data_IF_969278488912
#
_entry.id   IF_969278488912
#
_cell.length_a   1.000
_cell.length_b   1.000
_cell.length_c   1.000
_cell.angle_alpha   90.00
_cell.angle_beta   90.00
_cell.angle_gamma   90.00
#
_symmetry.space_group_name_H-M   'P 1'
#
loop_
_entity.id
_entity.type
_entity.pdbx_description
1 polymer ?
#
# COMPACT_ATOMS: atom_id res chain seq x y z
N UNK A 1 -15.21 -7.31 6.78
CA UNK A 1 -14.44 -7.53 5.98
C UNK A 1 -14.79 -7.90 4.57
N UNK A 2 -15.84 -8.25 3.55
CA UNK A 2 -16.53 -8.26 2.22
C UNK A 2 -16.22 -6.62 1.86
N UNK A 3 -16.67 -6.03 2.34
CA UNK A 3 -16.37 -4.36 2.06
C UNK A 3 -15.32 -4.02 2.22
N UNK A 4 -14.20 -4.17 2.47
CA UNK A 4 -13.02 -4.29 2.43
C UNK A 4 -12.08 -5.13 1.65
N UNK A 5 -12.53 -6.41 0.99
CA UNK A 5 -12.07 -6.66 -0.35
C UNK A 5 -12.79 -5.58 -1.64
N UNK A 6 -14.24 -5.43 -1.41
CA UNK A 6 -14.27 -4.68 -2.47
C UNK A 6 -13.95 -3.24 -2.75
N UNK A 7 -13.36 -2.50 -1.76
CA UNK A 7 -12.36 -1.73 -1.59
C UNK A 7 -11.10 -2.06 -2.55
N UNK A 8 -10.03 -3.03 -1.72
CA UNK A 8 -9.64 -3.73 -2.37
C UNK A 8 -9.38 -3.66 -4.30
N UNK A 9 -10.43 -4.03 -4.42
CA UNK A 9 -10.86 -4.74 -5.91
C UNK A 9 -10.80 -3.40 -6.58
N UNK A 10 -11.50 -2.23 -5.74
CA UNK A 10 -11.84 -0.81 -6.63
C UNK A 10 -10.57 0.14 -6.34
N UNK A 11 -9.81 -0.40 -5.60
CA UNK A 11 -7.95 0.25 -5.81
C UNK A 11 -7.14 -0.43 -6.74
N UNK A 12 -7.18 -1.33 -7.34
CA UNK A 12 -6.76 -2.13 -8.02
C UNK A 12 -7.53 -2.42 -9.31
N UNK A 13 -8.74 -1.99 -9.59
CA UNK A 13 -9.15 -1.97 -10.93
C UNK A 13 -8.36 -1.89 -12.45
N UNK A 14 -7.37 -0.90 -12.24
CA UNK A 14 -6.78 -0.60 -13.23
C UNK A 14 -5.51 -1.54 -13.71
N UNK A 15 -4.93 -2.83 -12.80
CA UNK A 15 -3.85 -3.12 -12.32
C UNK A 15 -3.83 -4.06 -13.80
N UNK A 16 -4.83 -4.86 -13.89
CA UNK A 16 -4.99 -6.01 -15.54
C UNK A 16 -5.15 -5.23 -16.84
N UNK A 17 -5.81 -3.77 -16.52
CA UNK A 17 -6.36 -3.48 -17.69
C UNK A 17 -5.66 -1.95 -17.85
N UNK A 18 -4.86 -1.81 -17.38
CA UNK A 18 -3.92 -0.54 -17.60
C UNK A 18 -3.25 -0.23 -18.92
N UNK A 19 -3.36 -1.18 -19.93
CA UNK A 19 -3.21 -1.06 -21.34
C UNK A 19 -4.23 -0.48 -21.98
N UNK A 20 -5.63 -0.90 -21.89
CA UNK A 20 -6.81 -1.25 -22.12
C UNK A 20 -7.32 0.85 -22.06
N UNK A 21 -6.34 1.19 -20.53
CA UNK A 21 -6.79 2.49 -20.03
C UNK A 21 -6.06 3.34 -20.73
N UNK A 22 -4.68 3.01 -21.18
CA UNK A 22 -4.04 4.29 -22.02
C UNK A 22 -4.53 4.07 -23.76
N UNK A 23 -4.63 3.08 -24.16
CA UNK A 23 -5.53 2.94 -25.28
C UNK A 23 -6.95 3.79 -25.46
N UNK A 24 -7.61 4.03 -24.15
CA UNK A 24 -9.00 4.35 -24.23
C UNK A 24 -8.67 6.04 -23.97
N UNK A 25 -7.54 6.42 -23.71
CA UNK A 25 -7.59 7.82 -22.97
C UNK A 25 -6.87 8.48 -23.98
N UNK A 26 -5.95 7.86 -24.81
CA UNK A 26 -5.05 8.31 -25.70
C UNK A 26 -3.91 8.79 -24.75
N UNK A 27 -3.58 8.01 -23.78
CA UNK A 27 -2.79 8.51 -22.42
C UNK A 27 -1.57 7.95 -22.42
N UNK A 28 -0.22 8.83 -22.54
CA UNK A 28 0.53 8.27 -22.49
C UNK A 28 0.96 7.73 -20.97
N UNK A 29 2.37 7.70 -20.86
CA UNK A 29 2.92 6.52 -20.06
C UNK A 29 2.75 7.42 -18.57
N UNK A 30 3.14 8.85 -18.92
CA UNK A 30 3.01 9.10 -17.55
C UNK A 30 2.12 9.67 -17.13
N UNK A 31 1.01 10.51 -17.98
CA UNK A 31 -0.56 10.43 -17.49
C UNK A 31 -1.24 9.29 -17.19
N UNK A 32 -1.19 8.09 -17.78
CA UNK A 32 -1.78 6.97 -17.31
C UNK A 32 -1.02 6.54 -15.57
N UNK A 33 0.34 7.06 -15.28
CA UNK A 33 0.79 7.15 -13.96
C UNK A 33 -0.51 7.84 -12.99
N UNK A 34 -0.46 9.11 -13.59
CA UNK A 34 -1.46 9.78 -12.72
C UNK A 34 -2.45 9.56 -11.88
N UNK A 35 -3.37 8.45 -12.82
CA UNK A 35 -4.25 7.78 -12.69
C UNK A 35 -4.25 6.93 -11.00
N UNK A 36 -2.77 6.16 -11.19
CA UNK A 36 -2.24 5.43 -9.60
C UNK A 36 -1.85 6.73 -8.42
N UNK A 37 -1.05 7.41 -9.28
CA UNK A 37 -0.52 8.60 -8.22
C UNK A 37 -1.70 9.66 -7.30
N UNK A 38 -2.30 9.79 -8.37
CA UNK A 38 -3.38 10.61 -7.34
C UNK A 38 -4.35 9.81 -6.61
N UNK A 39 -4.94 8.63 -6.71
CA UNK A 39 -5.54 7.64 -6.07
C UNK A 39 -5.05 7.78 -4.80
N UNK A 40 -3.55 6.95 -5.08
CA UNK A 40 -2.67 6.81 -3.61
C UNK A 40 -2.80 8.69 -2.87
N UNK A 41 -2.55 9.39 -3.64
CA UNK A 41 -2.22 10.40 -2.76
C UNK A 41 -3.62 11.18 -1.80
N UNK A 42 -4.76 11.09 -2.76
CA UNK A 42 -5.91 11.25 -1.99
C UNK A 42 -6.40 10.39 -0.86
N UNK A 43 -5.93 9.10 -1.11
CA UNK A 43 -5.87 8.11 -0.02
C UNK A 43 -5.12 8.22 1.11
N UNK A 44 -3.92 8.83 0.71
CA UNK A 44 -3.01 9.50 1.92
C UNK A 44 -3.28 10.81 2.78
N UNK A 45 -3.60 11.18 1.91
CA UNK A 45 -4.10 12.93 2.48
C UNK A 45 -5.41 12.19 3.15
N UNK A 46 -6.36 11.76 3.12
CA UNK A 46 -7.28 11.73 3.37
C UNK A 46 -7.50 10.55 4.75
N UNK A 47 -6.12 10.21 5.18
CA UNK A 47 -5.89 9.23 6.35
C UNK A 47 -6.06 10.08 7.64
N UNK A 48 -5.89 11.50 7.54
CA UNK A 48 -5.91 12.51 9.18
C UNK A 48 -7.35 12.70 8.58
N UNK A 49 -8.21 13.32 8.30
CA UNK A 49 -9.12 13.74 8.23
C UNK A 49 -10.63 11.93 8.23
N UNK A 50 -10.56 11.03 7.62
CA UNK A 50 -11.00 9.98 8.12
C UNK A 50 -10.84 9.42 9.48
N UNK A 51 -9.53 9.21 9.82
CA UNK A 51 -9.43 8.93 11.49
C UNK A 51 -10.31 10.59 12.31
N UNK A 52 -10.72 11.54 12.08
CA UNK A 52 -11.42 11.99 12.54
C UNK A 52 -12.85 11.96 12.43
N UNK A 53 -13.11 11.97 11.53
CA UNK A 53 -14.56 11.85 11.14
C UNK A 53 -14.84 10.43 11.63
N UNK A 54 -13.87 9.52 11.13
CA UNK A 54 -14.43 8.27 12.04
C UNK A 54 -14.63 8.09 13.41
N UNK A 55 -13.84 8.75 14.22
CA UNK A 55 -13.89 9.03 16.07
C UNK A 55 -15.32 9.39 15.82
N UNK A 56 -15.88 11.30 15.67
CA UNK A 56 -17.03 11.33 15.46
C UNK A 56 -18.63 10.73 14.90
N UNK A 57 -18.09 10.18 14.31
CA UNK A 57 -19.21 9.22 13.66
C UNK A 57 -19.97 7.98 13.63
N UNK A 58 -18.24 7.05 13.93
CA UNK A 58 -18.18 6.11 14.05
C UNK A 58 -18.15 4.94 12.54
N UNK A 59 -17.76 4.03 12.63
CA UNK A 59 -17.66 3.20 11.71
C UNK A 59 -18.87 2.87 10.75
N UNK A 60 -20.21 2.70 10.88
CA UNK A 60 -21.06 2.82 10.31
C UNK A 60 -21.47 3.33 9.05
N UNK A 61 -21.51 5.01 9.46
CA UNK A 61 -21.60 6.15 8.33
C UNK A 61 -20.43 6.23 7.21
N UNK A 62 -19.01 6.30 7.98
CA UNK A 62 -17.70 6.27 7.30
C UNK A 62 -17.53 4.75 6.76
N UNK A 63 -18.18 3.67 6.60
CA UNK A 63 -17.78 2.65 5.50
C UNK A 63 -18.95 2.31 4.52
N UNK A 64 -20.05 3.13 4.44
CA UNK A 64 -21.09 3.04 3.86
C UNK A 64 -20.72 4.59 2.75
N UNK A 65 -20.09 5.70 3.50
CA UNK A 65 -19.69 6.80 2.69
C UNK A 65 -18.63 6.40 1.74
N UNK A 66 -17.61 5.43 2.62
CA UNK A 66 -16.52 5.05 1.31
C UNK A 66 -17.02 4.40 0.49
N UNK A 67 -17.96 2.92 0.79
CA UNK A 67 -18.64 2.35 -0.39
C UNK A 67 -19.47 2.91 -1.38
N UNK A 68 -19.84 4.03 -0.88
CA UNK A 68 -21.25 5.01 -1.85
C UNK A 68 -19.89 5.86 -2.80
N UNK A 69 -18.86 7.05 -2.41
CA UNK A 69 -17.60 7.28 -2.99
C UNK A 69 -16.94 6.70 -4.00
N UNK A 70 -16.81 5.01 -3.50
CA UNK A 70 -15.94 4.01 -4.46
C UNK A 70 -17.26 3.74 -6.12
N UNK A 71 -18.09 3.98 -5.71
CA UNK A 71 -19.34 3.27 -6.37
C UNK A 71 -19.68 4.21 -7.34
N UNK A 72 -19.74 5.42 -6.77
CA UNK A 72 -19.92 6.77 -7.68
C UNK A 72 -18.44 7.43 -8.61
N UNK A 73 -17.31 6.76 -8.14
CA UNK A 73 -15.82 6.55 -8.79
C UNK A 73 -15.94 5.92 -9.60
N UNK A 74 -16.13 4.44 -9.71
CA UNK A 74 -16.48 3.73 -10.55
C UNK A 74 -17.62 4.03 -11.88
N UNK A 75 -18.53 4.18 -10.96
CA UNK A 75 -19.74 5.07 -12.36
C UNK A 75 -18.96 6.16 -13.17
N UNK A 76 -18.26 7.22 -12.91
CA UNK A 76 -17.53 8.23 -13.64
C UNK A 76 -16.55 6.98 -14.25
N UNK A 77 -15.70 6.63 -14.07
CA UNK A 77 -14.58 5.80 -14.59
C UNK A 77 -15.59 4.84 -15.94
N UNK A 78 -16.50 4.48 -15.59
CA UNK A 78 -17.66 3.51 -16.47
C UNK A 78 -17.70 4.46 -17.87
N UNK A 79 -18.00 5.62 -17.66
CA UNK A 79 -18.28 6.82 -18.41
C UNK A 79 -17.65 7.68 -18.68
N UNK A 80 -16.12 7.66 -18.71
CA UNK A 80 -15.32 8.89 -18.52
C UNK A 80 -14.71 9.28 -19.91
N UNK A 81 -15.30 10.23 -20.41
CA UNK A 81 -14.94 10.46 -22.09
C UNK A 81 -13.60 10.73 -22.18
N UNK A 82 -12.99 11.10 -20.96
CA UNK A 82 -11.72 11.82 -21.02
C UNK A 82 -10.40 11.78 -19.46
N UNK A 83 -9.24 12.21 -20.03
CA UNK A 83 -7.99 11.91 -18.72
C UNK A 83 -8.88 12.74 -17.42
N UNK A 84 -9.35 13.79 -17.89
CA UNK A 84 -9.76 15.04 -16.67
C UNK A 84 -10.84 14.00 -15.83
N UNK A 85 -11.82 13.54 -16.72
CA UNK A 85 -13.29 12.69 -15.95
C UNK A 85 -12.18 11.61 -15.26
N UNK A 86 -11.76 10.52 -15.98
CA UNK A 86 -10.90 9.94 -15.24
C UNK A 86 -10.20 9.83 -13.94
N UNK A 87 -9.42 10.64 -13.97
CA UNK A 87 -8.64 11.43 -12.94
C UNK A 87 -9.60 11.31 -11.39
N UNK A 88 -10.62 12.31 -11.92
CA UNK A 88 -11.92 12.94 -10.81
C UNK A 88 -12.20 11.46 -10.32
N UNK A 89 -12.56 10.06 -11.18
CA UNK A 89 -12.84 9.32 -11.26
C UNK A 89 -12.16 8.47 -9.86
N UNK A 90 -10.46 8.21 -10.48
CA UNK A 90 -9.73 8.10 -9.32
C UNK A 90 -9.86 8.60 -7.48
N UNK A 91 -9.52 10.18 -8.37
CA UNK A 91 -10.26 10.71 -6.43
C UNK A 91 -11.09 10.29 -5.62
N UNK A 92 -12.32 10.18 -6.53
CA UNK A 92 -13.36 9.63 -5.24
C UNK A 92 -13.05 8.20 -4.88
N UNK A 93 -12.52 6.93 -6.01
CA UNK A 93 -12.14 5.66 -5.79
C UNK A 93 -10.86 6.03 -4.59
N UNK A 94 -9.92 6.93 -4.52
CA UNK A 94 -9.21 6.96 -3.59
C UNK A 94 -9.84 7.39 -1.76
N UNK A 95 -10.71 8.85 -1.81
CA UNK A 95 -10.98 8.97 -1.12
C UNK A 95 -12.10 7.86 -0.18
N UNK A 96 -13.32 7.18 -1.03
CA UNK A 96 -13.70 6.56 -0.59
C UNK A 96 -12.80 5.31 0.24
N UNK A 97 -11.71 4.30 -0.49
CA UNK A 97 -10.92 3.59 0.09
C UNK A 97 -10.56 3.91 1.66
N UNK A 98 -10.19 5.31 1.48
CA UNK A 98 -9.16 5.50 2.77
C UNK A 98 -9.78 5.48 4.26
N UNK A 99 -11.64 5.22 3.87
CA UNK A 99 -12.49 5.64 4.88
C UNK A 99 -12.70 3.68 5.28
N UNK A 100 -12.27 3.09 4.64
CA UNK A 100 -12.83 1.54 4.78
C UNK A 100 -11.82 0.96 5.68
N UNK A 101 -10.63 0.49 5.23
CA UNK A 101 -9.88 -0.17 6.07
C UNK A 101 -9.96 0.50 7.46
N UNK A 102 -9.78 1.65 7.95
CA UNK A 102 -9.75 2.62 9.26
C UNK A 102 -10.82 2.27 10.03
N UNK A 103 -11.95 2.07 9.31
CA UNK A 103 -13.36 1.50 10.05
C UNK A 103 -13.75 0.06 10.10
N UNK A 104 -13.56 -0.73 9.71
CA UNK A 104 -12.89 -2.33 9.71
C UNK A 104 -12.08 -2.85 11.04
N UNK A 105 -10.89 -2.16 11.07
CA UNK A 105 -9.94 -1.92 12.23
C UNK A 105 -10.98 -1.57 13.83
N UNK A 106 -11.90 -0.82 13.27
CA UNK A 106 -12.70 0.44 14.64
C UNK A 106 -14.02 -0.78 14.94
N UNK A 107 -14.84 -1.38 13.46
CA UNK A 107 -15.26 -2.35 14.10
C UNK A 107 -15.05 -4.04 15.05
N UNK A 108 -13.82 -4.31 14.63
CA UNK A 108 -13.38 -5.54 15.21
C UNK A 108 -12.69 -4.69 16.92
N UNK A 109 -12.23 -3.58 16.96
CA UNK A 109 -11.84 -3.41 18.22
C UNK A 109 -13.01 -3.43 19.44
N UNK A 110 -14.12 -2.62 18.80
CA UNK A 110 -15.43 -2.30 19.40
C UNK A 110 -16.63 -3.60 19.36
N UNK A 111 -16.71 -4.80 18.57
CA UNK A 111 -17.23 -6.10 18.77
C UNK A 111 -16.47 -7.02 19.29
N UNK A 112 -15.51 -7.10 19.22
CA UNK A 112 -14.53 -8.55 19.85
C UNK A 112 -13.90 -8.25 20.59
N UNK A 113 -14.03 -9.41 21.83
CA UNK A 113 -12.77 -9.61 22.86
C UNK A 113 -11.28 -9.22 22.42
N UNK A 114 -10.37 -8.09 23.55
CA UNK A 114 -8.91 -7.59 23.06
C UNK A 114 -8.08 -8.69 22.52
N UNK A 115 -8.36 -10.27 22.71
CA UNK A 115 -7.56 -11.37 22.75
C UNK A 115 -7.60 -11.76 21.31
N UNK A 116 -9.21 -11.85 20.49
CA UNK A 116 -9.25 -11.66 19.25
C UNK A 116 -8.92 -11.04 18.30
N UNK A 117 -9.11 -9.52 18.66
CA UNK A 117 -8.35 -8.38 17.94
C UNK A 117 -7.30 -8.92 17.00
N UNK A 118 -6.09 -9.21 16.72
CA UNK A 118 -5.11 -8.92 16.80
C UNK A 118 -5.71 -10.04 15.50
N UNK A 119 -5.37 -11.45 15.95
CA UNK A 119 -6.34 -11.71 15.13
C UNK A 119 -7.20 -12.00 13.62
N UNK A 120 -7.95 -11.14 13.79
CA UNK A 120 -9.31 -10.59 13.35
C UNK A 120 -8.70 -9.60 12.40
N UNK A 121 -7.85 -8.85 12.63
CA UNK A 121 -7.03 -8.00 12.02
C UNK A 121 -6.20 -8.40 10.96
N UNK A 122 -5.46 -9.52 11.26
CA UNK A 122 -4.80 -10.31 10.59
C UNK A 122 -5.50 -10.97 9.20
N UNK A 123 -6.85 -11.58 10.14
CA UNK A 123 -7.37 -12.06 8.84
C UNK A 123 -8.27 -11.57 7.82
N UNK A 124 -7.96 -10.08 8.31
CA UNK A 124 -9.00 -8.86 7.80
C UNK A 124 -7.95 -8.66 6.63
N UNK A 125 -6.59 -8.52 6.71
CA UNK A 125 -5.51 -8.05 5.91
C UNK A 125 -5.49 -8.89 4.83
N UNK A 126 -5.35 -10.59 5.43
CA UNK A 126 -5.34 -11.47 4.43
C UNK A 126 -6.47 -11.36 3.50
N UNK A 127 -7.90 -11.59 3.46
CA UNK A 127 -8.81 -12.14 2.87
C UNK A 127 -9.04 -10.49 2.33
N UNK A 128 -8.64 -9.18 2.24
CA UNK A 128 -8.58 -8.14 1.87
C UNK A 128 -7.90 -8.50 0.59
N UNK A 129 -6.73 -9.08 0.44
CA UNK A 129 -6.08 -9.10 -0.62
C UNK A 129 -6.36 -10.08 -1.69
N UNK A 130 -7.25 -10.99 -1.45
CA UNK A 130 -8.54 -11.36 -2.40
C UNK A 130 -9.12 -10.63 -3.15
N UNK A 131 -9.44 -8.90 -2.77
CA UNK A 131 -9.87 -8.40 -3.51
C UNK A 131 -8.95 -8.05 -5.15
N UNK A 132 -7.59 -7.93 -4.77
CA UNK A 132 -6.83 -7.72 -6.01
C UNK A 132 -7.11 -9.06 -6.58
N UNK A 133 -6.96 -10.35 -6.03
CA UNK A 133 -7.52 -11.70 -7.16
C UNK A 133 -8.30 -11.13 -7.75
N UNK A 134 -9.95 -10.62 -7.55
CA UNK A 134 -11.04 -10.11 -8.63
C UNK A 134 -10.78 -9.28 -9.20
N UNK A 135 -9.20 -7.92 -9.15
CA UNK A 135 -9.44 -7.19 -9.95
C UNK A 135 -8.55 -7.54 -11.08
N UNK A 136 -7.10 -8.39 -10.96
CA UNK A 136 -7.20 -9.11 -11.64
C UNK A 136 -7.40 -10.31 -12.75
N UNK A 137 -8.44 -11.09 -12.53
CA UNK A 137 -8.90 -12.03 -13.13
C UNK A 137 -10.47 -11.54 -13.75
N UNK A 138 -10.86 -11.68 -12.82
CA UNK A 138 -12.76 -11.73 -13.16
C UNK A 138 -12.99 -10.34 -13.92
N UNK A 139 -11.87 -9.40 -13.78
CA UNK A 139 -12.02 -7.95 -13.99
C UNK A 139 -11.79 -7.28 -15.46
N UNK A 140 -10.43 -8.24 -15.50
CA UNK A 140 -9.90 -8.64 -16.78
C UNK A 140 -10.33 -9.16 -17.95
N UNK A 141 -11.62 -10.37 -17.41
CA UNK A 141 -12.05 -11.44 -18.33
C UNK A 141 -13.28 -10.27 -18.87
N UNK A 142 -13.95 -10.01 -17.49
CA UNK A 142 -15.54 -8.91 -18.33
C UNK A 142 -14.99 -8.48 -19.01
N UNK A 143 -13.80 -7.16 -19.20
CA UNK A 143 -13.05 -6.29 -19.59
C UNK A 143 -13.39 -6.72 -21.39
N UNK A 144 -12.51 -8.07 -21.63
CA UNK A 144 -12.67 -8.54 -22.79
C UNK A 144 -13.25 -9.12 -23.29
N UNK A 145 -14.72 -9.80 -22.18
CA UNK A 145 -15.87 -10.06 -22.87
C UNK A 145 -16.83 -9.28 -22.97
N UNK A 146 -16.71 -8.13 -22.93
CA UNK A 146 -17.61 -7.07 -22.88
C UNK A 146 -17.55 -6.03 -23.25
N UNK A 147 -17.85 -4.97 -22.36
CA UNK A 147 -16.99 -3.20 -22.59
C UNK A 147 -16.52 -2.77 -21.82
N UNK A 148 -15.57 -1.56 -21.64
CA UNK A 148 -15.13 -0.51 -20.66
C UNK A 148 -16.33 -0.89 -19.27
N UNK A 149 -17.25 0.23 -20.03
CA UNK A 149 -18.51 0.77 -19.17
C UNK A 149 -19.25 -0.64 -18.76
N UNK A 150 -19.02 -1.48 -18.84
CA UNK A 150 -19.88 -3.10 -18.16
C UNK A 150 -18.97 -3.59 -17.37
N UNK A 151 -17.78 -3.43 -17.90
CA UNK A 151 -16.70 -4.10 -16.57
C UNK A 151 -16.81 -2.75 -15.38
N UNK A 152 -16.18 -1.45 -15.47
CA UNK A 152 -16.78 -0.79 -14.43
C UNK A 152 -17.64 -0.25 -14.02
N UNK A 153 -18.90 -0.24 -14.62
CA UNK A 153 -20.36 -0.21 -14.44
C UNK A 153 -20.67 -1.46 -13.28
N UNK A 154 -20.18 -2.80 -13.45
CA UNK A 154 -20.25 -3.74 -12.53
C UNK A 154 -19.64 -3.47 -11.18
N UNK A 155 -18.58 -2.98 -10.98
CA UNK A 155 -18.00 -2.84 -9.79
C UNK A 155 -18.97 -1.50 -9.55
N UNK A 156 -19.30 -0.38 -9.76
CA UNK A 156 -20.45 0.51 -9.50
C UNK A 156 -21.41 -0.40 -8.74
N UNK A 157 -22.08 -0.76 -9.60
CA UNK A 157 -23.29 -2.07 -9.03
C UNK A 157 -23.20 -2.29 -7.76
N UNK A 158 -21.86 -3.49 -7.56
CA UNK A 158 -21.10 -3.71 -6.49
C UNK A 158 -21.32 -2.96 -5.31
N UNK A 159 -20.53 -1.63 -5.60
CA UNK A 159 -20.62 -0.44 -4.45
C UNK A 159 -21.76 -0.12 -4.34
N UNK A 160 -22.68 0.13 -5.47
CA UNK A 160 -24.22 0.28 -4.57
C UNK A 160 -24.87 -0.72 -4.05
N UNK A 161 -25.10 -1.91 -3.78
CA UNK A 161 -24.97 -3.15 -3.00
C UNK A 161 -24.36 -2.90 -1.81
N UNK A 162 -23.19 -3.00 -1.94
CA UNK A 162 -22.65 -2.74 -0.73
C UNK A 162 -22.83 -1.51 -0.02
N UNK A 163 -22.88 -0.26 -0.27
CA UNK A 163 -23.41 0.80 0.40
C UNK A 163 -24.47 0.71 0.98
N UNK A 164 -25.96 0.00 0.21
CA UNK A 164 -27.23 -0.35 1.28
C UNK A 164 -26.69 -1.07 2.07
N UNK A 165 -26.15 -2.80 2.04
CA UNK A 165 -25.70 -3.37 2.77
C UNK A 165 -25.09 -3.31 4.24
N UNK A 166 -23.86 -2.57 3.87
CA UNK A 166 -23.25 -1.42 5.09
C UNK A 166 -24.19 -0.73 5.99
N UNK A 167 -24.76 0.10 5.16
CA UNK A 167 -26.07 1.49 6.15
C UNK A 167 -26.90 -0.01 6.67
N UNK A 168 -27.39 -1.21 6.10
CA UNK A 168 -28.42 -2.08 6.80
C UNK A 168 -27.55 -2.86 8.02
N UNK A 169 -26.61 -3.59 7.77
CA UNK A 169 -25.94 -4.17 8.43
C UNK A 169 -25.19 -3.83 9.92
N UNK A 170 -24.60 -2.90 9.65
CA UNK A 170 -23.58 -2.44 10.38
C UNK A 170 -23.93 -1.59 11.36
N UNK A 171 -23.38 -1.55 12.47
CA UNK A 171 -23.45 -1.04 13.74
C UNK A 171 -22.57 -0.44 14.64
N UNK A 172 -22.60 1.09 14.98
CA UNK A 172 -21.38 1.41 15.74
C UNK A 172 -21.34 0.68 16.89
N UNK A 173 -22.30 0.41 17.66
CA UNK A 173 -21.79 -0.20 18.80
C UNK A 173 -22.91 -1.99 19.37
N UNK A 174 -22.61 -3.01 19.91
CA UNK A 174 -23.39 -4.23 20.06
C UNK A 174 -24.36 -3.43 21.08
N UNK A 175 -25.59 -4.21 21.32
CA UNK A 175 -26.79 -3.45 21.81
C UNK A 175 -26.71 -3.55 23.39
N UNK A 176 -25.80 -4.57 23.78
CA UNK A 176 -25.74 -5.36 25.27
C UNK A 176 -24.43 -4.17 26.01
N UNK A 177 -23.57 -3.52 25.25
CA UNK A 177 -22.66 -3.26 26.31
C UNK A 177 -23.13 -1.30 26.71
N UNK A 178 -23.34 -1.14 27.69
CA UNK A 178 -23.26 0.62 28.57
C UNK A 178 -22.31 1.23 28.19
N UNK A 179 -22.91 2.17 28.35
CA UNK A 179 -22.25 3.49 27.45
C UNK A 179 -20.74 3.75 28.53
N UNK A 180 -20.16 3.11 29.33
CA UNK A 180 -18.88 3.38 29.98
C UNK A 180 -17.80 2.86 29.38
N UNK A 181 -17.73 2.18 28.12
CA UNK A 181 -16.46 1.91 27.93
C UNK A 181 -15.79 2.85 26.58
N UNK A 182 -15.04 3.60 27.32
CA UNK A 182 -14.26 4.54 26.96
C UNK A 182 -13.00 4.07 25.53
N UNK A 183 -13.72 4.27 24.53
CA UNK A 183 -12.88 3.95 23.07
C UNK A 183 -11.28 4.29 23.45
N UNK A 184 -10.62 4.34 24.65
CA UNK A 184 -9.47 4.74 24.85
C UNK A 184 -8.22 3.79 24.79
N UNK A 185 -8.76 2.63 24.73
CA UNK A 185 -7.59 1.31 24.86
C UNK A 185 -7.09 0.68 23.50
N UNK A 186 -8.10 1.24 22.34
CA UNK A 186 -7.68 0.19 21.21
C UNK A 186 -6.87 0.89 20.15
N UNK A 187 -7.36 1.81 20.19
CA UNK A 187 -6.35 3.26 19.54
C UNK A 187 -5.71 4.09 20.05
N UNK A 188 -4.77 3.81 20.74
CA UNK A 188 -4.07 4.66 21.85
C UNK A 188 -4.48 6.26 21.68
N UNK A 189 -4.62 6.66 22.60
CA UNK A 189 -5.78 7.93 22.71
C UNK A 189 -5.13 8.86 21.70
N UNK A 190 -6.12 8.80 20.65
CA UNK A 190 -5.56 10.16 19.49
C UNK A 190 -6.20 11.14 20.89
N UNK A 191 -5.44 11.62 22.12
CA UNK A 191 -5.27 13.11 22.25
C UNK A 191 -6.25 13.84 21.35
N UNK A 192 -7.84 14.55 21.89
CA UNK A 192 -8.59 15.33 20.81
C UNK A 192 -7.37 16.25 20.30
N UNK A 193 -6.97 16.20 19.10
CA UNK A 193 -6.30 17.31 18.23
C UNK A 193 -6.84 18.65 18.27
N UNK A 194 -7.05 19.72 19.15
CA UNK A 194 -7.78 20.25 19.46
C UNK A 194 -7.50 21.54 17.88
N UNK A 195 -5.84 21.91 18.01
CA UNK A 195 -5.62 23.08 16.60
C UNK A 195 -4.63 22.22 15.98
N UNK A 196 -4.35 22.96 14.77
CA UNK A 196 -3.32 23.04 13.68
C UNK A 196 -1.73 23.20 14.51
N UNK A 197 -1.49 23.79 15.04
CA UNK A 197 -0.58 23.60 16.25
C UNK A 197 -0.01 22.70 16.82
N UNK A 198 -1.10 22.06 17.43
CA UNK A 198 -0.57 20.60 18.35
C UNK A 198 -0.48 19.29 17.03
N UNK A 199 -1.21 19.77 16.28
CA UNK A 199 -0.51 18.75 15.03
C UNK A 199 1.05 18.61 14.39
N UNK A 200 1.61 20.08 14.75
CA UNK A 200 2.85 20.64 14.00
C UNK A 200 3.37 19.59 14.63
N UNK A 201 3.35 19.88 16.45
CA UNK A 201 4.01 19.95 17.40
C UNK A 201 4.15 18.41 17.86
N UNK A 202 3.03 17.37 17.37
CA UNK A 202 3.18 16.06 17.14
C UNK A 202 3.84 15.29 16.50
N UNK A 203 3.85 16.19 15.46
CA UNK A 203 4.39 15.46 14.34
C UNK A 203 5.89 15.78 14.33
N UNK A 204 6.22 16.84 14.76
CA UNK A 204 7.82 17.41 14.89
C UNK A 204 8.54 16.01 16.26
N UNK A 205 7.64 16.00 17.43
CA UNK A 205 8.13 15.03 18.20
C UNK A 205 8.36 13.73 17.35
N UNK A 206 7.18 13.28 17.20
CA UNK A 206 7.63 12.04 16.83
C UNK A 206 8.80 11.99 15.36
N UNK A 207 8.23 12.82 14.57
CA UNK A 207 9.51 12.50 13.38
C UNK A 207 10.75 12.86 13.96
N UNK A 208 11.27 14.01 15.40
CA UNK A 208 12.85 13.69 16.23
C UNK A 208 12.86 12.12 16.66
N UNK A 209 11.71 11.49 17.23
CA UNK A 209 12.73 10.08 16.99
C UNK A 209 13.00 9.08 16.52
N UNK A 210 14.13 8.64 16.43
CA UNK A 210 14.91 7.81 15.41
C UNK A 210 14.05 6.67 15.25
N UNK A 211 13.48 6.44 16.40
CA UNK A 211 12.91 4.78 15.70
C UNK A 211 11.59 5.29 14.81
N UNK A 212 10.90 6.32 15.13
CA UNK A 212 9.80 6.67 14.05
C UNK A 212 10.47 6.91 12.72
N UNK A 213 11.63 7.40 12.46
CA UNK A 213 12.46 7.62 11.24
C UNK A 213 12.75 6.36 10.87
N UNK A 214 13.46 5.21 11.74
CA UNK A 214 13.03 3.72 11.40
C UNK A 214 12.55 3.12 10.71
N UNK A 215 11.09 3.29 11.49
CA UNK A 215 10.04 2.91 11.16
C UNK A 215 9.12 3.39 9.84
N UNK A 216 9.57 4.53 9.81
CA UNK A 216 8.92 5.40 8.23
C UNK A 216 10.22 4.79 6.83
N UNK A 217 11.36 4.64 6.93
CA UNK A 217 11.80 4.33 6.03
C UNK A 217 11.79 2.56 5.97
N UNK A 218 11.75 1.91 6.89
CA UNK A 218 11.53 0.90 6.71
C UNK A 218 10.41 0.39 5.82
N UNK A 219 9.10 1.02 6.02
CA UNK A 219 7.72 1.08 5.59
C UNK A 219 8.21 1.31 4.40
N UNK A 220 8.48 2.56 3.73
CA UNK A 220 8.80 3.13 2.86
C UNK A 220 9.54 2.25 1.59
N UNK A 221 10.85 1.59 1.78
CA UNK A 221 11.53 1.08 1.02
C UNK A 221 11.13 -0.23 0.69
N UNK A 222 9.98 -1.41 1.63
CA UNK A 222 10.11 -2.61 1.51
C UNK A 222 8.86 -2.57 0.26
N UNK A 223 7.61 -2.51 0.23
CA UNK A 223 6.38 -2.58 -0.14
C UNK A 223 6.47 -1.96 -1.93
N UNK A 224 7.07 -0.64 -1.99
CA UNK A 224 6.97 0.48 -3.23
C UNK A 224 7.18 -0.70 -4.64
N UNK A 225 7.83 -1.21 -4.24
CA UNK A 225 8.43 -2.01 -6.23
C UNK A 225 6.42 -2.69 -6.50
N UNK A 226 6.92 -3.58 -5.31
CA UNK A 226 5.67 -4.20 -5.70
C UNK A 226 4.24 -3.96 -5.83
N UNK A 227 3.90 -2.55 -5.33
CA UNK A 227 3.18 -1.91 -5.39
C UNK A 227 3.08 -1.11 -6.58
N UNK A 228 3.83 -0.84 -6.97
CA UNK A 228 4.23 -0.42 -8.80
C UNK A 228 3.94 -1.17 -9.47
N UNK A 229 4.87 -2.66 -9.25
CA UNK A 229 4.08 -3.64 -10.03
C UNK A 229 3.08 -4.17 -10.04
N UNK A 230 2.01 -4.18 -9.18
CA UNK A 230 0.78 -4.57 -9.08
C UNK A 230 -0.25 -3.81 -9.51
N UNK A 231 -0.10 -2.06 -9.11
CA UNK A 231 -0.89 -1.56 -8.83
C UNK A 231 -1.04 -0.82 -10.33
N UNK A 232 0.11 -1.19 -11.31
CA UNK A 232 -0.16 -0.48 -12.65
C UNK A 232 1.05 -0.71 -13.48
N UNK A 233 2.36 -0.74 -13.50
CA UNK A 233 3.28 -1.21 -14.33
C UNK A 233 3.70 -2.74 -14.65
N UNK A 234 3.30 -3.58 -13.81
CA UNK A 234 3.44 -5.02 -13.87
C UNK A 234 3.06 -5.66 -15.08
N UNK A 235 1.71 -5.36 -15.23
CA UNK A 235 1.09 -5.84 -16.21
C UNK A 235 1.64 -5.71 -17.95
N UNK A 236 1.58 -4.19 -17.90
CA UNK A 236 2.02 -3.52 -19.26
C UNK A 236 3.28 -4.40 -19.69
N UNK A 237 4.47 -4.37 -18.82
CA UNK A 237 5.37 -5.13 -18.79
C UNK A 237 5.74 -6.26 -18.82
N UNK A 238 4.96 -7.10 -18.37
CA UNK A 238 4.86 -8.53 -18.77
C UNK A 238 4.10 -9.09 -19.89
N UNK A 239 3.05 -7.99 -20.29
CA UNK A 239 2.16 -8.65 -21.72
C UNK A 239 2.84 -7.86 -22.71
N UNK A 240 3.13 -6.12 -23.20
CA UNK A 240 3.75 -5.65 -24.03
C UNK A 240 5.74 -6.30 -23.96
N UNK A 241 5.79 -5.44 -23.06
CA UNK A 241 7.81 -5.72 -22.84
C UNK A 241 7.87 -6.99 -22.79
N UNK A 242 7.73 -8.22 -22.26
CA UNK A 242 8.11 -9.44 -22.09
C UNK A 242 7.47 -10.30 -23.36
N UNK A 243 6.29 -9.80 -23.79
CA UNK A 243 5.62 -11.00 -24.82
C UNK A 243 4.82 -11.49 -24.12
N UNK A 244 4.10 -11.88 -22.95
CA UNK A 244 3.37 -12.79 -22.55
C UNK A 244 1.94 -12.60 -22.66
N UNK A 245 1.37 -13.85 -22.86
CA UNK A 245 0.00 -13.71 -22.84
C UNK A 245 -1.03 -13.25 -21.27
N UNK A 246 -1.93 -12.69 -21.94
CA UNK A 246 -2.64 -11.82 -20.53
C UNK A 246 -2.95 -13.13 -19.46
N UNK A 247 -3.30 -14.29 -20.01
CA UNK A 247 -3.87 -15.38 -19.41
C UNK A 247 -2.36 -15.94 -18.29
N UNK A 248 -1.10 -15.36 -18.13
CA UNK A 248 0.04 -15.76 -18.51
C UNK A 248 0.40 -14.93 -16.79
N UNK A 249 0.50 -13.64 -17.57
CA UNK A 249 0.71 -12.37 -16.78
C UNK A 249 -0.28 -11.97 -15.45
N UNK A 250 -1.70 -12.78 -15.99
CA UNK A 250 -2.55 -12.96 -14.72
C UNK A 250 -2.21 -13.73 -13.87
N UNK A 251 -1.39 -15.12 -14.53
CA UNK A 251 -1.05 -16.06 -13.41
C UNK A 251 0.21 -16.10 -12.58
N UNK A 252 0.97 -14.82 -13.03
CA UNK A 252 2.20 -13.96 -12.09
C UNK A 252 1.92 -13.49 -11.12
N UNK A 253 0.69 -12.31 -11.87
CA UNK A 253 -0.16 -11.80 -10.57
C UNK A 253 -0.72 -12.76 -9.42
N UNK A 254 -1.36 -13.23 -9.69
CA UNK A 254 -1.95 -14.43 -8.84
C UNK A 254 -1.08 -15.05 -7.38
N UNK A 255 0.59 -15.74 -8.13
CA UNK A 255 1.48 -16.21 -7.55
C UNK A 255 1.99 -15.07 -6.84
N UNK A 256 2.21 -13.65 -7.17
CA UNK A 256 2.78 -12.21 -6.30
C UNK A 256 1.47 -12.07 -5.25
N UNK A 257 0.69 -12.45 -5.14
CA UNK A 257 -0.36 -12.28 -4.18
C UNK A 257 -0.54 -13.17 -3.49
N UNK A 258 -0.95 -14.70 -3.51
CA UNK A 258 -0.96 -15.92 -3.13
C UNK A 258 0.34 -15.94 -2.15
N UNK A 259 1.80 -16.44 -2.74
CA UNK A 259 2.78 -15.54 -2.19
C UNK A 259 2.77 -15.23 -0.49
N UNK A 260 2.70 -13.64 -0.95
CA UNK A 260 2.42 -12.15 -0.11
C UNK A 260 1.75 -13.22 1.25
N UNK A 261 0.39 -13.38 0.78
CA UNK A 261 -0.47 -13.90 1.89
C UNK A 261 0.10 -15.29 2.52
N UNK A 262 0.93 -16.00 2.24
CA UNK A 262 1.69 -17.40 2.67
C UNK A 262 2.92 -17.04 3.26
N UNK A 263 3.36 -15.74 2.75
CA UNK A 263 4.94 -15.36 3.39
C UNK A 263 4.15 -14.27 4.67
N UNK A 264 3.42 -13.79 4.57
CA UNK A 264 2.76 -12.98 5.64
C UNK A 264 3.09 -13.64 7.14
N UNK A 265 2.47 -14.16 7.59
CA UNK A 265 2.46 -15.42 8.72
C UNK A 265 3.91 -15.39 9.31
N UNK A 266 4.66 -15.92 8.49
CA UNK A 266 6.43 -16.23 8.38
C UNK A 266 7.12 -15.16 8.73
N UNK A 267 6.67 -14.12 8.41
CA UNK A 267 7.71 -12.96 8.32
C UNK A 267 6.90 -12.22 9.37
N UNK A 268 5.88 -11.98 10.12
CA UNK A 268 4.97 -11.86 10.97
C UNK A 268 5.62 -12.37 12.55
N UNK A 269 5.88 -13.69 11.91
CA UNK A 269 6.35 -14.56 13.72
C UNK A 269 8.05 -14.49 13.84
N UNK A 270 8.85 -14.16 13.12
CA UNK A 270 10.22 -13.83 12.34
C UNK A 270 10.46 -12.90 13.48
N UNK A 271 9.62 -11.68 13.10
CA UNK A 271 9.42 -10.18 13.37
C UNK A 271 9.34 -9.97 15.22
N UNK A 272 8.44 -11.00 15.41
CA UNK A 272 8.03 -10.87 16.62
C UNK A 272 9.00 -11.54 17.78
N UNK A 273 9.69 -12.42 17.13
CA UNK A 273 10.33 -13.17 17.91
C UNK A 273 11.69 -12.13 17.82
N UNK A 274 12.42 -11.38 17.14
CA UNK A 274 13.81 -10.59 17.20
C UNK A 274 13.60 -9.36 16.98
N UNK A 275 12.64 -8.95 17.67
CA UNK A 275 12.44 -6.94 17.79
C UNK A 275 13.39 -6.63 17.29
N UNK A 276 14.58 -7.13 18.01
CA UNK A 276 15.87 -5.53 18.14
C UNK A 276 16.94 -6.20 16.73
N UNK A 277 16.59 -7.70 16.08
CA UNK A 277 17.73 -7.65 14.89
C UNK A 277 16.25 -7.46 13.79
N UNK A 278 15.60 -7.04 13.60
CA UNK A 278 14.03 -7.21 12.76
C UNK A 278 14.77 -6.22 11.82
N UNK A 279 15.38 -5.06 11.39
CA UNK A 279 16.26 -4.40 10.57
C UNK A 279 16.81 -5.12 9.44
N UNK A 280 17.76 -6.04 10.39
CA UNK A 280 18.88 -6.69 9.53
C UNK A 280 18.95 -8.21 8.99
N UNK A 281 17.83 -8.99 9.50
CA UNK A 281 17.53 -9.93 9.51
C UNK A 281 16.46 -10.28 8.53
N UNK A 282 15.38 -8.98 8.41
CA UNK A 282 14.01 -9.15 7.53
C UNK A 282 14.21 -8.03 6.31
N UNK A 283 14.32 -7.17 7.08
CA UNK A 283 13.98 -5.56 6.22
C UNK A 283 14.82 -5.73 4.99
N UNK A 284 16.43 -5.52 5.41
CA UNK A 284 17.21 -5.18 4.37
C UNK A 284 17.71 -6.85 3.89
N UNK A 285 17.36 -7.62 4.23
CA UNK A 285 17.55 -9.00 3.12
C UNK A 285 16.03 -9.09 2.08
N UNK A 286 15.34 -8.89 2.46
CA UNK A 286 13.83 -8.87 1.55
C UNK A 286 14.20 -7.76 0.50
N UNK A 287 14.79 -6.44 1.03
CA UNK A 287 15.22 -5.78 -0.18
C UNK A 287 16.49 -5.80 -1.05
N UNK A 288 17.43 -6.63 -0.30
CA UNK A 288 18.28 -7.34 -1.43
C UNK A 288 17.70 -8.22 -2.03
N UNK A 289 16.78 -9.02 -1.65
CA UNK A 289 16.05 -9.86 -2.50
C UNK A 289 15.61 -9.78 -3.76
N UNK A 290 15.05 -8.27 -3.56
CA UNK A 290 14.10 -7.35 -4.85
C UNK A 290 14.72 -7.12 -5.76
N UNK A 291 15.92 -6.45 -5.16
CA UNK A 291 16.90 -5.77 -5.64
C UNK A 291 17.77 -6.53 -6.73
N UNK A 292 17.98 -7.80 -6.30
CA UNK A 292 18.29 -9.11 -6.91
C UNK A 292 17.86 -9.26 -7.88
N UNK A 293 16.18 -9.89 -7.78
CA UNK A 293 15.53 -10.31 -8.20
C UNK A 293 14.97 -9.36 -9.65
N UNK A 294 14.84 -7.62 -9.45
CA UNK A 294 14.80 -7.27 -10.27
C UNK A 294 16.30 -6.73 -11.15
N UNK A 295 17.63 -6.98 -10.80
CA UNK A 295 18.42 -7.02 -11.74
C UNK A 295 18.75 -8.28 -12.61
N UNK A 296 17.99 -9.42 -12.13
CA UNK A 296 18.08 -10.36 -12.75
C UNK A 296 17.67 -10.64 -14.23
N UNK A 297 16.39 -9.55 -13.39
CA UNK A 297 15.55 -9.54 -15.16
C UNK A 297 16.03 -8.39 -16.20
N UNK A 298 16.39 -7.36 -15.33
CA UNK A 298 16.71 -6.44 -16.26
C UNK A 298 17.84 -6.99 -17.11
N UNK A 299 19.05 -7.41 -16.43
CA UNK A 299 20.25 -7.51 -17.12
C UNK A 299 20.01 -8.63 -18.02
N UNK A 300 18.86 -9.68 -18.33
CA UNK A 300 19.28 -10.75 -18.70
C UNK A 300 18.77 -10.36 -20.42
N UNK A 301 19.48 -11.20 -21.04
CA UNK A 301 19.48 -10.99 -22.42
C UNK A 301 18.74 -11.71 -23.17
N UNK A 302 17.58 -10.52 -24.01
CA UNK A 302 16.64 -10.80 -24.63
C UNK A 302 15.20 -11.15 -23.53
N UNK A 303 13.81 -11.60 -23.71
CA UNK A 303 12.98 -12.14 -23.12
C UNK A 303 13.65 -13.19 -21.92
N UNK A 304 12.81 -12.42 -20.58
CA UNK A 304 13.04 -13.19 -19.77
C UNK A 304 12.65 -14.29 -19.25
N UNK A 305 13.15 -15.63 -18.90
CA UNK A 305 12.80 -16.82 -19.29
C UNK A 305 11.66 -16.97 -17.67
N UNK A 306 10.24 -17.46 -18.07
CA UNK A 306 9.23 -17.45 -16.60
C UNK A 306 9.56 -17.76 -15.62
N UNK A 307 10.53 -19.07 -15.47
CA UNK A 307 11.31 -19.30 -14.40
C UNK A 307 11.39 -18.09 -13.09
N UNK A 308 12.14 -17.27 -13.87
CA UNK A 308 12.73 -15.65 -13.67
C UNK A 308 11.62 -14.91 -13.41
N UNK A 309 11.00 -14.54 -13.98
CA UNK A 309 9.72 -13.79 -13.63
C UNK A 309 8.33 -13.97 -12.73
N UNK A 310 8.57 -15.54 -12.55
CA UNK A 310 7.91 -16.34 -10.88
C UNK A 310 8.65 -15.53 -9.95
N UNK A 311 10.12 -15.91 -9.91
CA UNK A 311 11.25 -15.31 -8.79
C UNK A 311 10.94 -14.14 -8.79
N UNK A 312 10.80 -13.60 -9.66
CA UNK A 312 10.22 -11.64 -9.30
C UNK A 312 9.05 -11.80 -8.73
N UNK A 313 7.94 -12.14 -8.90
CA UNK A 313 7.05 -12.05 -8.62
C UNK A 313 6.91 -12.49 -6.98
N UNK A 314 7.42 -13.00 -6.76
CA UNK A 314 7.90 -14.34 -5.14
C UNK A 314 8.83 -13.47 -4.18
N UNK A 315 10.15 -12.55 -4.92
CA UNK A 315 10.64 -11.54 -4.48
C UNK A 315 9.70 -10.11 -3.87
N UNK A 316 9.34 -9.65 -4.68
CA UNK A 316 8.22 -8.70 -4.58
C UNK A 316 6.90 -9.06 -3.83
N UNK A 317 6.54 -10.16 -3.84
CA UNK A 317 5.33 -10.06 -2.65
C UNK A 317 5.95 -10.07 -0.98
N UNK A 318 6.62 -10.42 -0.85
CA UNK A 318 7.30 -10.21 0.11
C UNK A 318 7.31 -8.87 0.69
N UNK A 319 7.36 -8.08 0.08
CA UNK A 319 7.73 -6.66 -0.01
C UNK A 319 6.25 -6.18 1.01
N UNK A 320 4.84 -6.43 0.75
CA UNK A 320 3.82 -6.25 1.59
C UNK A 320 4.20 -6.60 3.04
N UNK A 321 3.82 -8.10 3.22
CA UNK A 321 4.20 -8.10 4.46
C UNK A 321 5.59 -7.99 5.72
N UNK A 322 6.80 -7.14 4.98
CA UNK A 322 7.82 -6.86 5.45
C UNK A 322 7.48 -5.14 5.88
N UNK A 323 6.62 -4.81 4.69
CA UNK A 323 6.16 -3.15 5.54
C UNK A 323 5.89 -3.09 6.70
N UNK A 324 5.15 -4.29 7.49
CA UNK A 324 4.52 -3.55 8.49
C UNK A 324 5.72 -4.42 9.55
N UNK A 325 6.68 -4.73 9.50
CA UNK A 325 7.82 -4.32 9.94
C UNK A 325 8.07 -2.66 10.47
N UNK A 326 7.44 -2.00 10.05
CA UNK A 326 7.88 -0.50 10.25
C UNK A 326 6.51 -0.40 11.38
N UNK A 327 5.70 -0.99 11.32
CA UNK A 327 4.56 -0.30 12.27
C UNK A 327 5.55 -1.28 13.87
N UNK A 328 6.08 -2.07 13.35
CA UNK A 328 6.25 -3.18 14.53
C UNK A 328 7.58 -2.31 15.12
N UNK A 329 8.37 -1.75 14.64
CA UNK A 329 9.68 -0.39 15.05
C UNK A 329 8.51 0.60 15.72
N UNK A 330 7.92 1.30 14.95
CA UNK A 330 7.10 2.08 15.64
C UNK A 330 6.49 1.72 17.14
N UNK A 331 5.86 0.71 16.96
CA UNK A 331 5.24 0.07 18.31
C UNK A 331 6.60 -0.78 19.44
N UNK A 332 6.94 -0.57 19.09
CA UNK A 332 8.37 -1.43 20.13
C UNK A 332 9.27 -0.07 20.50
N UNK A 333 9.72 0.80 19.64
CA UNK A 333 10.86 2.03 20.28
C UNK A 333 10.15 3.13 20.71
N UNK A 334 8.39 3.68 20.36
CA UNK A 334 8.08 4.76 20.57
C UNK A 334 7.52 4.86 22.22
N UNK A 335 7.27 5.74 22.24
CA UNK A 335 6.41 6.06 23.87
C UNK A 335 4.93 5.89 23.62
N UNK A 336 3.92 5.33 24.80
CA UNK A 336 2.71 5.27 24.27
C UNK A 336 2.04 5.93 23.70
N UNK A 337 2.18 7.31 24.33
CA UNK A 337 1.35 8.40 23.83
C UNK A 337 1.47 9.49 22.74
N UNK A 338 3.36 8.70 22.12
CA UNK A 338 3.20 8.98 20.77
C UNK A 338 3.30 8.09 19.30
N UNK A 339 2.64 6.63 19.58
CA UNK A 339 2.06 5.62 18.89
C UNK A 339 1.45 5.74 17.32
N UNK A 340 0.28 6.77 17.84
CA UNK A 340 -0.78 7.08 16.87
C UNK A 340 0.10 7.91 15.71
N UNK A 341 0.76 9.09 16.19
CA UNK A 341 1.78 9.93 15.41
C UNK A 341 2.64 9.10 14.54
N UNK A 342 3.48 8.35 15.03
CA UNK A 342 4.52 7.35 14.48
C UNK A 342 3.88 7.09 13.73
N UNK A 343 2.88 5.67 14.35
CA UNK A 343 2.16 5.02 13.24
C UNK A 343 1.57 5.90 11.62
N UNK A 344 0.89 6.83 11.96
CA UNK A 344 0.47 8.09 10.69
C UNK A 344 1.86 7.98 9.95
N UNK A 345 2.51 8.43 10.49
CA UNK A 345 4.29 8.96 10.05
C UNK A 345 4.36 7.89 8.70
N UNK A 346 4.70 6.88 9.61
CA UNK A 346 5.12 5.44 9.16
C UNK A 346 4.13 4.72 7.41
N UNK A 347 2.75 5.18 8.21
CA UNK A 347 2.17 4.55 7.06
C UNK A 347 2.30 5.42 5.77
N UNK A 348 2.20 7.02 5.66
CA UNK A 348 2.37 8.35 4.36
C UNK A 348 3.88 7.51 3.76
N UNK A 349 5.19 6.93 4.42
CA UNK A 349 6.35 6.95 3.81
C UNK A 349 6.12 5.43 2.91
N UNK A 350 4.99 4.32 3.16
CA UNK A 350 4.67 3.25 1.55
C UNK A 350 4.02 3.93 0.49
N UNK A 351 3.64 5.04 1.32
CA UNK A 351 2.46 5.76 0.08
C UNK A 351 2.88 6.61 -0.85
N UNK A 352 4.33 7.12 -0.21
CA UNK A 352 5.43 8.15 -0.52
C UNK A 352 5.94 7.29 -1.87
N UNK A 353 6.63 6.48 -1.10
CA UNK A 353 7.51 5.83 -2.43
C UNK A 353 6.78 4.92 -3.30
N UNK A 354 5.83 4.42 -3.53
CA UNK A 354 4.92 3.67 -4.45
C UNK A 354 4.21 5.10 -5.47
N UNK A 355 4.31 6.14 -4.73
CA UNK A 355 3.64 7.01 -6.00
C UNK A 355 4.81 7.68 -6.63
N UNK A 356 6.12 8.16 -5.49
CA UNK A 356 7.54 8.03 -6.52
C UNK A 356 7.82 7.18 -7.37
N UNK A 357 8.02 5.63 -7.31
CA UNK A 357 8.05 4.77 -8.15
C UNK A 357 7.13 4.85 -9.35
N UNK A 358 6.11 4.71 -9.36
CA UNK A 358 4.77 4.98 -10.31
C UNK A 358 5.34 5.90 -11.02
N UNK A 359 5.20 7.06 -10.71
CA UNK A 359 5.31 8.33 -11.70
C UNK A 359 7.06 8.40 -12.26
N UNK A 360 8.04 7.95 -11.39
CA UNK A 360 9.19 7.79 -12.21
C UNK A 360 9.28 6.92 -13.33
N UNK A 361 8.70 5.79 -12.71
CA UNK A 361 8.61 4.85 -14.61
C UNK A 361 7.95 5.25 -15.32
N UNK A 362 6.58 6.11 -15.14
CA UNK A 362 6.18 6.30 -16.30
C UNK A 362 6.73 7.86 -16.88
N UNK A 363 7.45 8.45 -16.46
CA UNK A 363 8.52 9.88 -16.66
C UNK A 363 9.40 9.29 -17.64
N UNK A 364 10.12 7.88 -17.09
CA UNK A 364 11.22 7.29 -17.40
C UNK A 364 10.70 6.66 -18.61
N UNK A 365 9.58 6.29 -18.76
CA UNK A 365 8.92 5.59 -20.08
C UNK A 365 8.79 7.27 -21.40
N UNK A 366 8.33 7.72 -21.00
CA UNK A 366 8.03 8.74 -21.84
C UNK A 366 9.19 9.59 -22.20
N UNK A 367 9.99 9.49 -21.83
CA UNK A 367 11.48 10.54 -21.96
C UNK A 367 12.29 9.58 -22.77
N UNK A 368 12.24 8.00 -22.97
CA UNK A 368 12.63 6.91 -23.98
C UNK A 368 11.65 7.36 -25.24
N UNK A 369 10.58 8.01 -25.39
CA UNK A 369 9.54 7.99 -26.51
C UNK A 369 8.73 6.45 -26.67
N UNK A 370 8.39 5.60 -25.41
CA UNK A 370 8.05 4.69 -25.08
C UNK A 370 6.86 5.31 -24.28
N UNK A 371 6.01 6.40 -24.82
CA UNK A 371 5.15 6.66 -23.80
C UNK A 371 3.86 6.25 -24.17
N UNK A 372 3.58 5.51 -24.96
CA UNK A 372 2.08 4.81 -25.56
C UNK A 372 2.13 3.31 -25.55
N UNK A 373 1.31 2.15 -25.52
CA UNK A 373 1.46 1.09 -25.20
C UNK A 373 2.21 0.20 -26.95
N UNK A 374 2.13 0.75 -27.88
CA UNK A 374 2.13 0.85 -29.02
C UNK A 374 4.10 0.73 -29.22
N UNK A 375 4.21 2.06 -28.06
CA UNK A 375 5.77 2.07 -28.42
C UNK A 375 6.59 1.62 -27.04
N UNK A 376 5.73 0.73 -26.21
CA UNK A 376 6.79 0.32 -25.49
C UNK A 376 7.39 -1.31 -25.98
N UNK A 377 8.35 -0.89 -24.97
CA UNK A 377 9.48 -2.18 -25.73
C UNK A 377 10.09 -2.52 -24.39
N UNK A 378 10.62 -3.31 -24.29
CA UNK A 378 11.50 -4.48 -23.38
C UNK A 378 12.51 -3.67 -22.69
N UNK A 379 12.89 -3.07 -23.37
CA UNK A 379 14.64 -2.46 -23.07
C UNK A 379 14.35 -0.89 -22.56
N UNK A 380 12.73 -0.21 -23.00
CA UNK A 380 11.93 1.06 -22.18
C UNK A 380 11.63 0.15 -20.74
N UNK A 381 10.95 -0.50 -20.80
CA UNK A 381 10.61 -1.23 -19.45
C UNK A 381 11.85 -1.20 -18.14
N UNK A 382 13.34 -1.96 -19.11
CA UNK A 382 13.79 -2.41 -17.73
C UNK A 382 15.35 -1.00 -17.61
N UNK A 383 15.23 -0.15 -18.13
CA UNK A 383 15.69 1.68 -18.30
C UNK A 383 14.52 1.97 -16.74
N UNK A 384 13.43 2.22 -17.23
CA UNK A 384 12.17 2.83 -16.50
C UNK A 384 12.48 2.33 -15.11
N UNK A 385 12.45 0.75 -14.89
CA UNK A 385 12.72 0.12 -13.67
C UNK A 385 13.70 0.57 -13.04
N UNK A 386 14.55 0.68 -13.25
CA UNK A 386 15.96 1.54 -12.68
C UNK A 386 15.99 2.58 -12.10
N UNK A 387 14.92 3.27 -12.25
CA UNK A 387 14.31 4.77 -11.29
C UNK A 387 14.14 4.24 -10.16
N UNK A 388 13.50 2.89 -9.70
CA UNK A 388 13.74 2.49 -8.44
C UNK A 388 15.06 2.56 -7.42
N UNK A 389 15.99 2.21 -8.09
CA UNK A 389 17.28 2.08 -7.15
C UNK A 389 17.64 3.30 -6.80
N UNK A 390 17.40 4.18 -6.82
CA UNK A 390 17.69 5.38 -6.17
C UNK A 390 16.96 5.26 -4.74
N UNK A 391 15.45 4.67 -4.70
CA UNK A 391 14.86 5.08 -3.83
C UNK A 391 15.29 4.06 -2.71
N UNK A 392 15.67 2.60 -3.06
CA UNK A 392 16.16 1.60 -2.46
C UNK A 392 17.66 1.48 -2.31
N UNK A 393 18.12 2.83 -2.30
CA UNK A 393 19.84 2.95 -1.64
C UNK A 393 19.06 3.95 -1.25
N UNK A 394 18.56 5.34 -1.21
CA UNK A 394 18.26 5.72 -0.26
C UNK A 394 17.65 5.44 1.11
N UNK A 395 16.65 4.37 0.75
CA UNK A 395 15.77 3.87 1.88
C UNK A 395 16.52 2.67 2.86
N UNK A 396 17.86 2.18 1.69
CA UNK A 396 18.80 1.07 2.75
C UNK A 396 19.49 2.01 3.75
N UNK A 397 19.90 3.44 3.40
CA UNK A 397 20.83 3.91 3.41
C UNK A 397 20.45 4.72 5.02
N UNK A 398 19.03 5.01 4.75
CA UNK A 398 18.61 5.90 6.15
C UNK A 398 18.30 4.57 7.09
N UNK A 399 17.55 3.55 6.57
CA UNK A 399 17.43 2.43 7.49
C UNK A 399 18.62 2.15 8.65
N UNK A 400 19.82 1.99 8.05
CA UNK A 400 20.89 0.94 8.30
C UNK A 400 21.22 2.75 9.41
N UNK A 401 21.23 3.81 8.93
CA UNK A 401 21.75 5.13 9.81
C UNK A 401 20.35 5.49 10.62
N UNK A 402 19.09 5.32 10.78
CA UNK A 402 18.46 5.45 11.63
C UNK A 402 18.45 4.20 13.29
N UNK A 403 18.49 3.08 12.47
CA UNK A 403 18.74 1.80 13.34
C UNK A 403 19.90 2.12 14.15
N UNK A 404 21.42 2.73 13.80
CA UNK A 404 22.33 3.20 14.74
C UNK A 404 21.89 3.64 15.99
N UNK A 405 20.99 5.19 15.61
CA UNK A 405 20.88 6.05 16.01
C UNK A 405 19.63 5.68 17.03
N UNK A 406 18.57 4.29 16.77
CA UNK A 406 17.64 4.07 17.60
C UNK A 406 18.54 2.92 18.67
N UNK A 407 19.00 2.23 18.44
CA UNK A 407 19.79 1.65 19.24
C UNK A 407 20.91 1.78 20.49
N UNK A 408 21.42 3.59 19.83
CA UNK A 408 22.14 4.15 20.85
C UNK A 408 21.05 5.15 21.91
N UNK A 409 20.03 5.34 21.07
CA UNK A 409 19.00 6.49 22.09
C UNK A 409 18.41 4.92 23.11
N UNK A 410 18.07 4.13 22.82
CA UNK A 410 17.73 2.94 24.00
C UNK A 410 18.52 2.37 24.35
N UNK A 411 19.78 2.82 24.39
CA UNK A 411 21.08 2.06 25.30
C UNK A 411 21.35 0.99 25.50
N UNK A 412 21.45 0.25 23.89
CA UNK A 412 22.27 -0.82 23.30
C UNK A 412 23.40 -0.48 23.03
N UNK A 413 23.56 0.66 22.36
CA UNK A 413 25.16 0.67 21.70
C UNK A 413 25.43 2.36 22.46
N UNK A 414 27.50 2.53 22.85
CA UNK A 414 27.41 3.30 22.93
C UNK A 414 27.42 4.35 22.16
N UNK A 415 27.58 5.95 22.74
CA UNK A 415 27.71 6.88 21.90
C UNK A 415 29.05 6.79 21.38
N UNK A 416 28.76 7.45 19.43
CA UNK A 416 30.94 7.72 19.71
C UNK A 416 31.71 8.46 19.90
N UNK A 417 30.97 9.56 20.57
CA UNK A 417 31.76 10.32 21.22
C UNK A 417 32.33 9.79 22.55
N UNK A 418 31.57 9.04 23.58
CA UNK A 418 32.34 7.90 24.04
C UNK A 418 33.40 6.51 23.91
N UNK A 419 33.30 6.28 22.74
CA UNK A 419 34.45 5.21 22.26
C UNK A 419 35.30 6.19 22.10
N UNK A 420 35.53 7.26 20.82
CA UNK A 420 37.03 7.85 20.86
C UNK A 420 37.83 8.31 22.19
N UNK A 421 37.12 8.52 23.63
CA UNK A 421 37.80 8.47 24.89
C UNK A 421 38.24 7.61 25.35
N UNK A 422 37.70 5.87 24.98
CA UNK A 422 38.54 5.31 24.88
C UNK A 422 39.77 4.86 24.51
N UNK A 423 40.10 5.04 23.56
CA UNK A 423 40.99 5.22 22.43
C UNK A 423 42.49 5.75 22.57
N UNK A 424 42.03 7.20 23.55
CA UNK A 424 42.39 7.94 23.93
C UNK A 424 43.43 8.10 25.18
N UNK A 425 43.21 6.97 25.99
CA UNK A 425 43.50 6.44 27.55
C UNK A 425 44.46 5.64 27.27
#
# INVERSE_FOLDING_TARGET
>A
MAAYVLSVTNRTSLSAVGVDAANRFDADAATLSLFAVIQLFVYGAMQIPVGLLLDRFGARPMITIGMFLMAVGQLVMAFAPDVGTAILARMLVGAGDAAVFPSVLRVVAVWFPERQAPLLVQTTGIVGQTGQLLAILPMAALLHATSWSVAFGSLAGLGVLFTVLTFAVIRNRPPDRDADVSVDTATGAIHAVTSAADLREGFRESWGHPATRLAFWSHFTTPFSGTAFILLWGFPFLTVGEGLSPAMASLIFTVYVVCGMLVGPAIGALSSRHPMRRSRMLVLPIIGIQVLAWLAVILWPGSSPLWLLFVLAFALSTGGPASMIGFDHARTFNPRHRLSTATGIVNVGGFLAALLAILFIGIALNVQGAGTPETYTLEAFRIAFLTQVPLWALGAACIVWERKRTRVHIGLDEPRSRRRDRHLR
#
